data_IF_469009165668
#
_entry.id   IF_469009165668
#
_cell.length_a   1.000
_cell.length_b   1.000
_cell.length_c   1.000
_cell.angle_alpha   90.00
_cell.angle_beta   90.00
_cell.angle_gamma   90.00
#
_symmetry.space_group_name_H-M   'P 1'
#
loop_
_entity.id
_entity.type
_entity.pdbx_description
1 polymer ?
#
# COMPACT_ATOMS: atom_id res chain seq x y z
N UNK A 1 22.53 -36.01 6.03
CA UNK A 1 21.81 -34.35 6.23
C UNK A 1 23.25 -33.32 6.88
N UNK A 2 23.53 -32.85 5.59
CA UNK A 2 24.57 -31.71 6.15
C UNK A 2 24.06 -30.20 6.69
N UNK A 3 25.38 -29.39 6.87
CA UNK A 3 24.61 -28.19 7.58
C UNK A 3 23.49 -27.10 6.72
N UNK A 4 23.55 -27.50 5.48
CA UNK A 4 22.68 -26.61 4.95
C UNK A 4 21.39 -27.12 4.80
N UNK A 5 21.12 -29.00 4.85
CA UNK A 5 19.93 -29.44 4.95
C UNK A 5 19.60 -29.24 6.35
N UNK A 6 20.50 -29.20 7.18
CA UNK A 6 19.26 -28.74 8.86
C UNK A 6 18.93 -27.14 8.94
N UNK A 7 20.30 -25.89 7.72
CA UNK A 7 19.63 -24.95 7.62
C UNK A 7 18.36 -25.12 7.31
N UNK A 8 18.04 -25.29 6.21
CA UNK A 8 16.44 -25.53 4.90
C UNK A 8 15.62 -25.96 5.84
N UNK A 9 15.92 -27.06 6.82
CA UNK A 9 14.84 -27.27 7.94
C UNK A 9 14.69 -26.33 8.80
N UNK A 10 15.42 -25.77 9.36
CA UNK A 10 14.87 -24.55 10.53
C UNK A 10 14.17 -23.51 9.03
N UNK A 11 14.38 -23.31 8.14
CA UNK A 11 13.93 -21.95 7.31
C UNK A 11 12.74 -22.00 7.75
N UNK A 12 12.03 -23.42 7.38
CA UNK A 12 10.36 -23.32 7.17
C UNK A 12 9.87 -23.28 8.98
N UNK A 13 10.68 -23.59 9.70
CA UNK A 13 10.05 -23.08 11.33
C UNK A 13 10.18 -21.73 11.66
N UNK A 14 11.35 -21.11 11.40
CA UNK A 14 11.88 -19.85 11.75
C UNK A 14 12.24 -19.37 10.25
N UNK A 15 11.77 -17.81 10.16
CA UNK A 15 12.20 -17.13 8.70
C UNK A 15 13.04 -16.89 8.89
N UNK A 16 14.24 -17.03 7.70
CA UNK A 16 15.42 -16.42 7.16
C UNK A 16 15.61 -15.43 7.71
N UNK A 17 15.07 -14.48 7.81
CA UNK A 17 15.89 -13.09 8.93
C UNK A 17 16.24 -13.69 10.25
N UNK A 18 15.28 -13.98 11.01
CA UNK A 18 15.47 -14.69 12.33
C UNK A 18 16.66 -15.33 12.64
N UNK A 19 17.04 -16.72 11.59
CA UNK A 19 17.49 -17.80 11.56
C UNK A 19 19.30 -16.59 11.31
N UNK A 20 19.18 -16.00 9.99
CA UNK A 20 20.50 -15.29 9.63
C UNK A 20 20.95 -14.32 10.91
N UNK A 21 19.93 -13.36 11.53
CA UNK A 21 20.37 -12.43 12.66
C UNK A 21 21.21 -13.45 13.77
N UNK A 22 20.67 -14.44 14.29
CA UNK A 22 21.16 -15.29 15.40
C UNK A 22 22.41 -16.37 15.15
N UNK A 23 22.28 -16.56 14.09
CA UNK A 23 23.84 -17.45 13.26
C UNK A 23 24.97 -16.13 13.04
N UNK A 24 24.29 -14.94 12.54
CA UNK A 24 25.35 -13.72 12.15
C UNK A 24 25.72 -13.27 13.83
N UNK A 25 24.54 -12.92 14.66
CA UNK A 25 25.46 -12.74 15.91
C UNK A 25 26.14 -14.02 16.96
N UNK A 26 25.96 -15.17 16.91
CA UNK A 26 26.67 -16.14 17.25
C UNK A 26 27.91 -16.14 16.54
N UNK A 27 28.09 -15.71 15.57
CA UNK A 27 29.49 -15.88 14.56
C UNK A 27 30.74 -15.03 15.04
N UNK A 28 30.04 -13.29 15.22
CA UNK A 28 30.41 -12.03 15.85
C UNK A 28 30.96 -12.41 17.32
N UNK A 29 30.13 -12.78 17.80
CA UNK A 29 30.45 -13.29 19.26
C UNK A 29 31.90 -14.18 19.37
N UNK A 30 31.95 -14.94 18.76
CA UNK A 30 33.14 -16.13 18.65
C UNK A 30 34.44 -15.02 17.85
N UNK A 31 34.58 -13.40 17.31
CA UNK A 31 35.05 -12.87 17.04
C UNK A 31 35.46 -13.19 15.44
N UNK A 32 34.44 -14.13 14.76
CA UNK A 32 34.69 -14.74 13.30
C UNK A 32 34.84 -13.65 12.20
N UNK A 33 36.05 -13.17 11.79
CA UNK A 33 36.27 -11.88 10.71
C UNK A 33 34.98 -11.95 9.86
N UNK A 34 34.37 -10.71 9.17
CA UNK A 34 33.05 -10.35 8.69
C UNK A 34 33.02 -10.95 7.48
N UNK A 35 34.35 -11.40 6.66
CA UNK A 35 34.16 -11.71 5.48
C UNK A 35 33.80 -13.45 5.44
N UNK A 36 34.46 -13.97 6.54
CA UNK A 36 33.89 -15.24 6.57
C UNK A 36 32.57 -15.51 6.93
N UNK A 37 32.16 -14.32 7.58
CA UNK A 37 30.92 -14.52 8.03
C UNK A 37 29.68 -14.69 7.06
N UNK A 38 30.30 -13.58 5.73
CA UNK A 38 29.25 -13.20 4.88
C UNK A 38 29.69 -14.59 3.84
N UNK A 39 30.71 -14.61 3.62
CA UNK A 39 31.02 -16.53 2.98
C UNK A 39 30.01 -17.48 3.66
N UNK A 40 29.98 -17.84 4.80
CA UNK A 40 29.17 -18.76 6.04
C UNK A 40 27.77 -18.15 5.27
N UNK A 41 27.31 -17.52 5.86
CA UNK A 41 25.74 -17.29 5.22
C UNK A 41 25.33 -17.39 4.03
N UNK A 42 26.22 -16.88 2.92
CA UNK A 42 25.93 -17.33 1.89
C UNK A 42 25.40 -18.73 1.35
N UNK A 43 26.77 -19.35 1.85
CA UNK A 43 26.76 -21.36 1.49
C UNK A 43 25.69 -21.80 2.28
N UNK A 44 25.27 -21.22 3.04
CA UNK A 44 24.01 -21.62 4.20
C UNK A 44 22.37 -21.46 3.21
N UNK A 45 22.56 -19.86 1.94
CA UNK A 45 21.48 -19.76 1.80
C UNK A 45 20.79 -18.88 2.59
N UNK A 46 21.53 -17.97 4.02
CA UNK A 46 21.36 -16.93 5.10
C UNK A 46 21.24 -15.80 4.12
N UNK A 47 21.11 -14.45 4.52
CA UNK A 47 20.92 -13.02 4.21
C UNK A 47 22.27 -12.69 4.70
N UNK A 48 22.80 -11.76 3.70
CA UNK A 48 24.44 -11.45 4.02
C UNK A 48 24.62 -11.04 5.32
N UNK A 49 26.01 -11.10 5.74
CA UNK A 49 26.33 -10.59 6.71
C UNK A 49 25.96 -8.76 7.23
N UNK A 50 26.24 -7.95 6.00
CA UNK A 50 25.87 -6.43 6.26
C UNK A 50 23.77 -6.78 6.34
N UNK A 51 22.81 -7.09 5.99
CA UNK A 51 21.67 -7.68 5.88
C UNK A 51 21.44 -7.83 7.46
N UNK A 52 21.98 -9.25 7.66
CA UNK A 52 21.93 -9.53 9.00
C UNK A 52 22.37 -8.87 10.33
N UNK A 53 23.47 -8.15 10.27
CA UNK A 53 24.18 -6.99 10.74
C UNK A 53 22.72 -5.49 11.22
N UNK A 54 22.35 -5.32 10.07
CA UNK A 54 20.97 -4.29 9.96
C UNK A 54 20.18 -4.87 11.00
N UNK A 55 19.57 -5.84 11.02
CA UNK A 55 18.68 -6.97 11.60
C UNK A 55 19.15 -6.76 13.15
N UNK A 56 20.62 -7.36 13.56
CA UNK A 56 21.04 -7.67 14.60
C UNK A 56 20.90 -6.39 15.62
N UNK A 57 21.15 -4.86 15.43
CA UNK A 57 20.86 -3.72 15.50
C UNK A 57 19.81 -3.60 16.22
N UNK A 58 18.83 -3.73 15.08
CA UNK A 58 16.99 -3.67 15.52
C UNK A 58 16.41 -4.95 16.66
N UNK A 59 17.34 -5.84 16.53
CA UNK A 59 16.73 -6.90 17.43
C UNK A 59 17.84 -6.68 18.54
N UNK A 60 18.88 -6.05 18.88
CA UNK A 60 19.16 -6.09 19.78
C UNK A 60 19.28 -4.50 20.69
N UNK A 61 18.38 -3.70 20.07
CA UNK A 61 17.23 -2.64 20.78
C UNK A 61 15.97 -2.73 20.88
N UNK A 62 15.52 -4.37 21.00
CA UNK A 62 14.23 -5.00 21.45
C UNK A 62 13.33 -4.41 20.55
N UNK A 63 13.58 -3.16 19.07
CA UNK A 63 12.40 -3.02 17.97
C UNK A 63 11.92 -4.46 17.76
N UNK A 64 11.28 -5.11 18.33
CA UNK A 64 10.64 -6.29 17.58
C UNK A 64 9.48 -6.15 16.69
N UNK A 65 8.76 -5.26 16.69
CA UNK A 65 8.17 -5.01 15.56
C UNK A 65 8.43 -4.64 13.98
N UNK A 66 9.61 -3.70 14.32
CA UNK A 66 10.21 -3.34 13.21
C UNK A 66 11.13 -4.48 12.94
N UNK A 67 11.96 -5.59 13.52
CA UNK A 67 12.19 -6.92 13.11
C UNK A 67 11.04 -8.11 12.89
N UNK A 68 10.21 -8.17 13.09
CA UNK A 68 9.15 -9.08 12.90
C UNK A 68 8.81 -8.52 11.31
N UNK A 69 7.85 -7.14 10.76
CA UNK A 69 7.94 -6.42 9.64
C UNK A 69 9.15 -6.88 8.71
N UNK A 70 8.83 -7.94 7.59
CA UNK A 70 9.79 -7.69 6.62
C UNK A 70 9.43 -6.66 5.54
N UNK A 71 10.30 -5.42 5.75
CA UNK A 71 9.67 -4.23 4.69
C UNK A 71 10.10 -4.63 3.56
N UNK A 72 9.91 -5.73 2.72
CA UNK A 72 10.36 -6.36 1.36
C UNK A 72 9.04 -6.59 1.03
N UNK A 73 8.22 -6.23 0.11
CA UNK A 73 6.93 -6.33 -0.62
C UNK A 73 7.05 -7.98 -1.59
N UNK A 74 7.58 -8.73 -0.99
CA UNK A 74 7.99 -10.25 -1.69
C UNK A 74 7.28 -11.27 -1.00
N UNK A 75 6.31 -11.91 -0.86
CA UNK A 75 5.96 -12.92 -0.15
C UNK A 75 6.39 -13.88 0.36
N UNK A 76 6.96 -14.04 1.46
CA UNK A 76 7.78 -14.81 1.88
C UNK A 76 7.07 -16.00 2.59
N UNK A 77 6.14 -16.14 2.76
CA UNK A 77 5.01 -16.95 2.62
C UNK A 77 3.76 -17.35 1.75
N UNK A 78 3.65 -18.55 1.13
CA UNK A 78 2.21 -18.90 0.38
C UNK A 78 0.96 -17.45 1.52
N UNK A 79 0.25 -16.70 0.57
CA UNK A 79 -0.19 -15.80 1.25
C UNK A 79 -1.63 -16.96 1.45
N UNK A 80 -2.07 -16.34 2.54
CA UNK A 80 -3.15 -17.52 2.69
C UNK A 80 -4.01 -17.91 1.71
N UNK A 81 -4.66 -16.94 0.95
CA UNK A 81 -5.13 -17.74 -0.65
C UNK A 81 -4.07 -18.04 -1.49
N UNK A 82 -3.01 -17.72 -1.55
CA UNK A 82 -1.91 -19.07 -2.14
C UNK A 82 -2.05 -20.37 -1.66
N UNK A 83 -2.75 -20.68 -0.60
CA UNK A 83 -2.66 -21.79 0.28
C UNK A 83 -4.31 -22.24 -0.35
N UNK A 84 -5.23 -21.48 -0.54
CA UNK A 84 -6.57 -21.67 -0.08
C UNK A 84 -7.25 -20.50 -1.22
N UNK A 85 -7.02 -20.61 -2.47
CA UNK A 85 -7.48 -20.10 -3.98
C UNK A 85 -9.34 -20.22 -3.94
N UNK A 86 -9.73 -21.04 -3.56
CA UNK A 86 -11.05 -20.98 -3.57
C UNK A 86 -11.81 -20.41 -2.68
N UNK A 87 -11.48 -19.88 -1.20
CA UNK A 87 -11.74 -19.05 -0.52
C UNK A 87 -11.20 -17.47 -0.63
N UNK A 88 -10.62 -17.03 -1.45
CA UNK A 88 -10.00 -15.74 -2.41
C UNK A 88 -11.10 -15.70 -3.54
N UNK A 89 -11.87 -16.63 -4.65
CA UNK A 89 -12.73 -16.14 -5.46
C UNK A 89 -14.01 -16.29 -4.43
N UNK A 90 -14.27 -16.64 -3.69
CA UNK A 90 -15.62 -16.58 -2.61
C UNK A 90 -15.66 -15.30 -1.78
N UNK A 91 -14.82 -15.19 -1.18
CA UNK A 91 -14.18 -13.81 -0.53
C UNK A 91 -14.33 -12.57 -1.44
N UNK A 92 -13.97 -12.74 -2.35
CA UNK A 92 -14.17 -11.59 -3.60
C UNK A 92 -15.86 -11.70 -4.49
N UNK A 93 -15.99 -12.68 -4.36
CA UNK A 93 -17.74 -12.87 -4.65
C UNK A 93 -18.44 -12.07 -3.43
N UNK A 94 -18.30 -12.25 -2.40
CA UNK A 94 -18.82 -12.10 -1.05
C UNK A 94 -19.23 -10.62 -0.80
N UNK A 95 -17.87 -9.84 -0.92
CA UNK A 95 -17.36 -8.44 -0.88
C UNK A 95 -17.99 -7.52 -2.15
N UNK A 96 -18.19 -8.23 -3.42
CA UNK A 96 -18.85 -7.30 -4.49
C UNK A 96 -20.29 -7.51 -4.43
N UNK A 97 -20.66 -8.48 -3.70
CA UNK A 97 -22.08 -8.83 -3.18
C UNK A 97 -22.54 -7.95 -2.32
N UNK A 98 -22.05 -7.90 -1.01
CA UNK A 98 -21.81 -6.67 -0.22
C UNK A 98 -22.39 -5.20 -0.39
N UNK A 99 -21.30 -4.96 -1.32
CA UNK A 99 -21.27 -3.71 -1.37
C UNK A 99 -22.11 -3.32 -2.70
N UNK A 100 -22.80 -4.68 -3.78
CA UNK A 100 -23.82 -3.99 -4.58
C UNK A 100 -25.02 -3.08 -3.89
N UNK A 101 -24.90 -3.99 -2.83
CA UNK A 101 -26.18 -3.53 -2.11
C UNK A 101 -26.28 -1.93 -1.55
N UNK A 102 -25.09 -1.33 -1.87
CA UNK A 102 -25.01 0.25 -1.15
C UNK A 102 -25.76 0.50 0.05
N UNK A 103 -25.18 -0.72 0.98
CA UNK A 103 -25.89 -0.03 2.21
C UNK A 103 -25.20 0.66 3.45
N UNK A 104 -23.50 0.98 2.99
CA UNK A 104 -22.45 1.18 3.76
C UNK A 104 -22.75 0.33 5.35
N UNK A 105 -23.05 -0.97 5.20
CA UNK A 105 -23.20 -1.43 6.57
C UNK A 105 -22.13 -2.58 6.67
N UNK A 106 -21.23 -3.32 5.29
CA UNK A 106 -20.32 -3.60 5.10
C UNK A 106 -19.28 -3.44 5.44
N UNK A 107 -18.45 -4.37 6.87
CA UNK A 107 -17.42 -4.01 7.40
C UNK A 107 -16.18 -5.06 7.22
N UNK A 108 -14.83 -4.77 7.48
CA UNK A 108 -13.75 -6.12 7.15
C UNK A 108 -14.34 -7.17 8.51
N UNK A 109 -15.02 -6.87 9.60
CA UNK A 109 -15.24 -7.67 10.08
C UNK A 109 -16.50 -9.31 9.54
N UNK A 110 -17.05 -8.20 8.54
CA UNK A 110 -18.42 -9.55 8.12
C UNK A 110 -17.55 -10.02 7.36
N UNK A 111 -16.24 -9.47 6.40
CA UNK A 111 -14.82 -10.36 5.48
C UNK A 111 -14.23 -11.64 6.30
N UNK A 112 -13.72 -11.00 7.47
CA UNK A 112 -12.92 -12.23 8.29
C UNK A 112 -14.36 -13.16 9.23
N UNK A 113 -15.47 -12.82 9.59
CA UNK A 113 -16.02 -13.92 9.26
C UNK A 113 -16.73 -15.02 8.49
N UNK A 114 -16.81 -14.55 7.29
CA UNK A 114 -17.09 -15.13 6.25
C UNK A 114 -15.89 -16.14 5.84
N UNK A 115 -14.26 -15.51 5.88
CA UNK A 115 -13.20 -16.68 5.19
C UNK A 115 -13.25 -17.24 6.26
N UNK A 116 -13.56 -17.02 7.59
CA UNK A 116 -13.48 -18.31 9.06
C UNK A 116 -14.02 -19.26 8.78
N UNK A 117 -15.87 -18.68 8.50
CA UNK A 117 -16.32 -20.15 7.93
C UNK A 117 -16.19 -20.96 6.97
N UNK A 118 -15.45 -20.14 5.76
CA UNK A 118 -15.25 -20.82 4.75
C UNK A 118 -14.13 -22.30 4.78
N UNK A 119 -12.78 -21.52 5.76
CA UNK A 119 -12.04 -21.95 5.97
C UNK A 119 -12.32 -23.64 6.65
N UNK A 120 -13.35 -23.31 7.57
CA UNK A 120 -13.86 -24.44 8.23
C UNK A 120 -14.83 -25.28 7.39
N UNK A 121 -15.58 -24.85 6.93
CA UNK A 121 -16.12 -25.39 5.42
C UNK A 121 -15.52 -26.19 4.60
N UNK A 122 -14.63 -25.76 4.04
CA UNK A 122 -13.25 -26.29 3.43
C UNK A 122 -12.41 -27.25 3.80
N UNK A 123 -11.75 -27.46 5.07
CA UNK A 123 -11.29 -28.21 6.01
C UNK A 123 -11.28 -29.39 6.96
N UNK A 124 -12.81 -29.06 7.02
CA UNK A 124 -14.15 -29.81 7.76
C UNK A 124 -13.18 -30.02 9.68
N UNK A 125 -12.24 -29.25 9.77
CA UNK A 125 -11.79 -28.86 10.77
C UNK A 125 -12.71 -28.28 11.76
N UNK A 126 -12.86 -28.71 12.94
CA UNK A 126 -13.85 -28.51 13.91
C UNK A 126 -13.47 -26.80 14.81
N UNK A 127 -13.72 -26.00 14.60
CA UNK A 127 -13.65 -24.61 15.25
C UNK A 127 -13.79 -25.08 16.84
N UNK A 128 -12.87 -24.61 18.22
CA UNK A 128 -12.49 -24.47 19.17
C UNK A 128 -13.85 -23.34 18.90
N UNK A 129 -14.22 -23.36 20.62
CA UNK A 129 -14.56 -21.80 21.24
C UNK A 129 -13.67 -21.07 22.14
N UNK A 130 -13.61 -20.21 21.67
CA UNK A 130 -12.39 -18.81 21.59
C UNK A 130 -10.88 -18.62 20.82
N UNK A 131 -11.40 -19.64 19.99
CA UNK A 131 -10.35 -19.91 18.54
C UNK A 131 -10.74 -18.44 17.72
N UNK A 132 -9.73 -17.58 17.75
CA UNK A 132 -9.31 -15.95 17.15
C UNK A 132 -9.59 -16.84 15.21
N UNK A 133 -10.00 -15.94 14.85
CA UNK A 133 -10.50 -15.78 13.65
C UNK A 133 -8.66 -16.14 12.99
N UNK A 134 -9.47 -17.32 11.88
CA UNK A 134 -8.04 -17.78 11.14
C UNK A 134 -7.72 -16.98 9.88
N UNK A 135 -8.44 -16.09 9.66
CA UNK A 135 -7.66 -14.22 8.79
C UNK A 135 -8.32 -12.90 9.83
N UNK A 136 -7.34 -12.53 11.08
CA UNK A 136 -7.74 -11.11 11.43
C UNK A 136 -8.59 -10.45 10.63
N UNK A 137 -9.53 -9.42 11.31
CA UNK A 137 -9.77 -8.20 10.59
C UNK A 137 -8.95 -7.04 10.15
N UNK A 138 -8.16 -6.92 10.67
CA UNK A 138 -7.06 -6.00 10.46
C UNK A 138 -6.05 -6.74 9.52
N UNK A 139 -6.56 -7.43 8.89
CA UNK A 139 -5.88 -8.53 7.67
C UNK A 139 -7.12 -8.27 6.82
N UNK A 140 -8.25 -8.56 7.04
CA UNK A 140 -9.12 -8.17 6.12
C UNK A 140 -9.23 -7.31 5.82
N UNK A 141 -9.21 -5.77 6.04
CA UNK A 141 -8.94 -4.65 6.05
C UNK A 141 -8.00 -4.02 4.92
N UNK A 142 -6.96 -4.83 4.74
CA UNK A 142 -5.33 -4.68 3.58
C UNK A 142 -6.44 -5.46 2.97
N UNK A 143 -6.45 -6.97 2.94
CA UNK A 143 -7.34 -7.29 1.52
C UNK A 143 -8.24 -6.45 0.54
N UNK A 144 -9.22 -5.67 1.91
CA UNK A 144 -10.28 -5.20 1.04
C UNK A 144 -9.56 -3.62 0.37
N UNK A 145 -8.32 -3.36 0.74
CA UNK A 145 -7.77 -2.48 0.06
C UNK A 145 -6.89 -2.75 -1.15
N UNK A 146 -6.64 -4.25 -1.23
CA UNK A 146 -5.70 -4.99 -2.05
C UNK A 146 -6.12 -5.25 -3.21
N UNK A 147 -7.80 -5.82 -3.23
CA UNK A 147 -8.73 -6.42 -3.67
C UNK A 147 -9.27 -5.51 -4.74
N UNK A 148 -7.79 -6.01 -6.40
CA UNK A 148 -8.58 -5.44 -7.67
C UNK A 148 -9.74 -5.56 -8.18
N UNK A 149 -10.52 -5.83 -7.63
CA UNK A 149 -12.17 -5.97 -7.99
C UNK A 149 -12.85 -4.92 -7.49
N UNK A 150 -12.04 -4.20 -6.53
CA UNK A 150 -12.61 -3.04 -6.12
C UNK A 150 -12.86 -1.88 -7.17
N UNK A 151 -11.79 -2.64 -8.28
CA UNK A 151 -11.59 -1.86 -9.99
C UNK A 151 -10.25 -1.11 -10.07
N UNK A 152 -9.84 -1.98 -11.07
CA UNK A 152 -8.37 -1.45 -11.60
C UNK A 152 -9.11 0.17 -12.48
N UNK A 153 -9.89 0.28 -13.25
CA UNK A 153 -10.28 0.98 -13.63
C UNK A 153 -10.51 2.86 -12.25
N UNK A 154 -9.99 2.56 -11.54
CA UNK A 154 -9.74 3.75 -10.50
C UNK A 154 -8.52 4.44 -10.24
N UNK A 155 -7.71 3.21 -10.68
CA UNK A 155 -6.16 3.51 -11.51
C UNK A 155 -5.55 3.28 -12.84
N UNK A 156 -6.35 3.74 -13.82
CA UNK A 156 -6.29 4.37 -15.30
C UNK A 156 -6.90 5.66 -15.57
N UNK A 157 -5.16 6.62 -15.26
CA UNK A 157 -5.65 7.81 -16.22
C UNK A 157 -5.97 7.50 -17.67
N UNK A 158 -7.24 7.72 -18.07
CA UNK A 158 -7.79 7.47 -19.81
C UNK A 158 -7.59 5.72 -19.75
N UNK A 159 -7.46 5.55 -21.22
CA UNK A 159 -7.45 3.90 -21.60
C UNK A 159 -6.14 3.11 -21.41
N UNK A 160 -5.05 3.76 -21.26
CA UNK A 160 -3.59 3.55 -21.34
C UNK A 160 -2.63 3.79 -20.29
N UNK A 161 -2.94 4.46 -18.82
CA UNK A 161 -1.84 4.72 -18.18
C UNK A 161 -2.20 3.82 -16.65
N UNK A 162 -1.67 2.94 -16.19
CA UNK A 162 -1.79 3.15 -14.62
C UNK A 162 -1.20 4.14 -13.74
N UNK A 163 -2.43 4.29 -12.95
CA UNK A 163 -1.64 5.18 -12.00
C UNK A 163 -0.63 4.88 -10.75
N UNK A 164 -0.50 3.39 -10.94
CA UNK A 164 0.81 3.12 -10.26
C UNK A 164 1.95 1.59 -11.17
N UNK A 165 2.43 2.91 -11.89
CA UNK A 165 3.65 2.13 -12.56
C UNK A 165 4.51 1.31 -11.89
N UNK A 166 4.74 0.51 -11.29
CA UNK A 166 5.37 -0.61 -10.90
C UNK A 166 6.42 -0.99 -12.05
N UNK A 167 7.50 -0.69 -12.36
CA UNK A 167 8.45 -1.54 -13.59
C UNK A 167 9.46 -0.30 -14.19
N UNK A 168 8.97 0.76 -14.64
CA UNK A 168 9.38 1.36 -15.12
C UNK A 168 10.33 2.95 -15.54
N UNK A 169 10.75 2.93 -13.81
CA UNK A 169 11.94 3.34 -13.45
C UNK A 169 11.47 4.78 -13.61
N UNK A 170 10.29 5.50 -13.04
CA UNK A 170 9.71 6.73 -13.02
C UNK A 170 8.56 6.59 -11.98
N UNK A 171 8.53 6.45 -10.55
CA UNK A 171 6.87 7.04 -9.79
C UNK A 171 6.20 7.99 -9.91
N UNK A 172 5.34 7.82 -10.80
CA UNK A 172 4.63 9.17 -10.70
C UNK A 172 3.45 9.26 -9.34
N UNK A 173 3.70 10.59 -8.77
CA UNK A 173 2.85 10.75 -7.74
C UNK A 173 1.60 11.58 -8.54
N UNK A 174 0.69 11.11 -7.94
CA UNK A 174 -0.96 12.11 -8.58
C UNK A 174 -1.41 12.13 -7.35
N UNK A 175 -1.74 13.37 -6.83
CA UNK A 175 -2.84 13.38 -5.69
C UNK A 175 -4.28 13.77 -6.67
N UNK A 176 -5.31 12.61 -6.56
CA UNK A 176 -6.17 13.00 -7.31
C UNK A 176 -7.16 13.09 -6.31
N UNK A 177 -8.80 13.59 -6.78
CA UNK A 177 -9.94 13.85 -5.79
C UNK A 177 -10.89 12.40 -6.83
N UNK A 178 -10.48 11.05 -6.15
CA UNK A 178 -11.56 10.01 -6.47
C UNK A 178 -12.62 10.41 -6.43
N UNK A 179 -13.80 9.96 -7.37
CA UNK A 179 -15.22 10.35 -7.14
C UNK A 179 -16.20 9.25 -7.66
N UNK A 180 -16.71 8.67 -6.17
CA UNK A 180 -17.92 7.82 -6.44
C UNK A 180 -19.21 8.09 -7.13
N UNK A 181 -19.14 8.29 -8.56
CA UNK A 181 -20.13 8.76 -8.92
C UNK A 181 -20.78 7.64 -10.49
N UNK A 182 -21.41 7.45 -10.94
CA UNK A 182 -22.07 6.81 -12.17
C UNK A 182 -21.13 7.41 -13.37
N UNK A 183 -20.87 8.61 -13.59
CA UNK A 183 -20.30 8.83 -14.68
C UNK A 183 -18.83 8.45 -14.32
N UNK A 184 -18.09 8.45 -13.69
CA UNK A 184 -16.59 7.88 -13.65
C UNK A 184 -15.92 7.89 -12.60
N UNK A 185 -14.97 6.75 -11.86
CA UNK A 185 -14.40 7.96 -11.22
C UNK A 185 -13.06 8.85 -10.61
N UNK A 186 -13.11 9.65 -12.06
CA UNK A 186 -12.31 10.76 -11.87
C UNK A 186 -13.25 12.37 -11.96
N UNK A 187 -12.61 12.83 -11.72
CA UNK A 187 -13.31 14.69 -11.38
C UNK A 187 -13.10 15.02 -12.70
N UNK A 188 -13.50 15.63 -13.61
CA UNK A 188 -13.51 16.16 -15.10
C UNK A 188 -14.22 17.22 -15.41
N UNK A 189 -13.92 18.38 -15.25
CA UNK A 189 -14.82 19.36 -16.56
C UNK A 189 -15.44 19.17 -17.67
N UNK A 190 -16.20 19.06 -18.23
CA UNK A 190 -16.14 19.01 -20.04
C UNK A 190 -15.98 20.69 -20.27
N UNK A 191 -15.41 20.06 -21.46
CA UNK A 191 -14.86 21.20 -22.12
C UNK A 191 -15.83 22.40 -22.18
N UNK A 192 -17.04 22.35 -22.23
CA UNK A 192 -18.32 23.63 -22.17
C UNK A 192 -18.00 24.15 -20.17
N UNK A 193 -18.15 23.18 -19.64
CA UNK A 193 -18.04 23.43 -18.17
C UNK A 193 -16.69 23.96 -18.25
N UNK A 194 -15.55 24.03 -18.27
CA UNK A 194 -14.02 24.29 -18.45
C UNK A 194 -14.22 25.85 -19.13
N UNK A 195 -14.66 25.96 -19.81
CA UNK A 195 -14.57 27.30 -20.91
C UNK A 195 -15.38 28.67 -20.08
N UNK A 196 -16.19 27.90 -18.64
CA UNK A 196 -17.24 28.71 -18.23
C UNK A 196 -16.38 29.24 -16.55
N UNK A 197 -15.54 27.83 -16.67
CA UNK A 197 -14.62 28.07 -14.98
C UNK A 197 -13.89 28.69 -14.74
N UNK A 198 -12.79 28.80 -15.79
CA UNK A 198 -11.58 30.10 -15.12
C UNK A 198 -12.10 31.95 -15.69
N UNK A 199 -13.15 31.93 -16.51
CA UNK A 199 -14.06 33.22 -16.37
C UNK A 199 -14.82 33.53 -15.22
N UNK A 200 -14.63 32.98 -14.27
CA UNK A 200 -15.43 32.86 -12.80
C UNK A 200 -14.44 32.98 -11.70
N UNK A 201 -13.46 31.92 -11.78
CA UNK A 201 -12.23 31.52 -10.94
C UNK A 201 -10.56 31.82 -12.23
N UNK A 202 -10.12 33.18 -12.06
CA UNK A 202 -8.96 33.07 -12.95
C UNK A 202 -7.52 32.45 -12.72
N UNK A 203 -7.89 32.29 -10.96
CA UNK A 203 -6.75 31.22 -9.83
C UNK A 203 -6.82 29.49 -11.13
N UNK A 204 -8.09 29.21 -11.82
CA UNK A 204 -7.73 28.16 -12.91
C UNK A 204 -7.23 28.11 -13.76
N UNK A 205 -6.45 28.98 -14.13
CA UNK A 205 -5.73 29.56 -15.73
C UNK A 205 -4.76 30.39 -15.33
N UNK A 206 -4.44 30.57 -13.89
CA UNK A 206 -2.94 31.23 -13.96
C UNK A 206 -1.95 29.90 -13.04
N UNK A 207 -0.65 29.95 -14.12
CA UNK A 207 0.25 29.13 -13.95
C UNK A 207 0.93 28.93 -12.84
N UNK A 208 0.63 27.59 -12.31
CA UNK A 208 1.24 27.55 -10.76
C UNK A 208 2.41 26.50 -10.79
N UNK A 209 3.27 26.90 -9.83
CA UNK A 209 4.55 25.41 -9.47
C UNK A 209 3.67 24.22 -9.66
N UNK A 210 2.53 24.17 -9.24
CA UNK A 210 1.76 22.82 -9.25
C UNK A 210 1.52 22.29 -10.55
N UNK A 211 2.08 21.44 -11.22
CA UNK A 211 1.72 20.60 -12.65
C UNK A 211 0.13 19.93 -12.52
N UNK A 212 -0.76 20.74 -12.67
CA UNK A 212 -2.48 20.28 -12.81
C UNK A 212 -2.77 19.75 -13.89
N UNK A 213 -3.48 18.50 -14.01
CA UNK A 213 -4.24 17.65 -15.56
C UNK A 213 -4.89 18.49 -15.49
N UNK A 214 -5.03 19.10 -16.95
CA UNK A 214 -6.09 20.11 -17.90
C UNK A 214 -7.29 19.65 -17.32
N UNK A 215 -8.50 20.63 -16.85
CA UNK A 215 -9.59 20.08 -16.86
C UNK A 215 -10.14 19.52 -15.38
N UNK A 216 -8.56 18.88 -14.40
CA UNK A 216 -9.25 18.44 -13.48
C UNK A 216 -8.53 19.33 -11.78
N UNK A 217 -9.29 18.41 -10.68
CA UNK A 217 -8.64 19.50 -9.78
C UNK A 217 -6.96 18.19 -9.08
N UNK A 218 -6.46 17.38 -10.33
CA UNK A 218 -5.52 16.59 -9.88
C UNK A 218 -4.08 17.38 -10.49
N UNK A 219 -3.62 17.12 -9.51
CA UNK A 219 -1.73 17.62 -9.55
C UNK A 219 -1.19 16.46 -9.84
N UNK A 220 -0.19 16.38 -10.83
CA UNK A 220 1.23 15.39 -10.92
C UNK A 220 2.32 15.78 -10.43
N UNK A 221 3.60 15.13 -10.13
CA UNK A 221 4.50 15.39 -9.57
C UNK A 221 5.30 14.23 -10.42
N UNK A 222 6.54 14.90 -10.89
CA UNK A 222 7.69 14.11 -11.44
C UNK A 222 8.77 13.72 -10.57
N UNK A 223 8.70 12.73 -10.28
CA UNK A 223 9.70 11.94 -8.77
C UNK A 223 10.98 12.42 -9.56
N UNK A 224 11.92 12.62 -8.59
CA UNK A 224 13.35 13.26 -8.70
C UNK A 224 13.33 14.82 -9.01
N UNK A 225 12.53 15.25 -10.10
CA UNK A 225 12.33 16.65 -10.28
C UNK A 225 11.86 17.69 -9.69
N UNK A 226 10.14 17.16 -9.32
CA UNK A 226 9.48 17.98 -8.32
C UNK A 226 9.25 17.54 -6.81
N UNK A 227 9.03 18.71 -6.38
CA UNK A 227 8.89 18.47 -4.59
C UNK A 227 7.97 17.60 -4.43
N UNK A 228 7.51 16.90 -3.72
CA UNK A 228 6.39 16.80 -2.93
C UNK A 228 5.41 17.15 -2.67
N UNK A 229 3.94 16.69 -2.49
CA UNK A 229 2.98 17.54 -2.09
C UNK A 229 2.94 18.03 -0.96
N UNK A 230 3.69 19.23 -0.62
CA UNK A 230 2.72 19.93 0.90
C UNK A 230 1.27 20.02 1.40
N UNK A 231 1.53 20.48 2.34
CA UNK A 231 0.16 21.16 3.04
C UNK A 231 -1.01 22.02 1.89
N UNK A 232 0.14 22.95 1.79
CA UNK A 232 0.10 24.15 0.96
C UNK A 232 -0.47 23.45 -0.91
N UNK A 233 0.00 22.65 -1.16
CA UNK A 233 -0.26 21.98 -2.56
C UNK A 233 -1.78 21.48 -1.89
N UNK A 234 -2.12 20.81 -0.81
CA UNK A 234 -2.84 19.49 -0.71
C UNK A 234 -4.16 20.77 -0.73
N UNK A 235 -3.82 21.89 0.10
CA UNK A 235 -5.04 22.88 -0.14
C UNK A 235 -5.52 23.43 -1.34
N UNK A 236 -4.18 23.80 -1.99
CA UNK A 236 -5.20 24.68 -3.40
C UNK A 236 -5.78 23.69 -4.41
N UNK A 237 -4.87 22.30 -4.03
CA UNK A 237 -6.10 21.27 -5.20
C UNK A 237 -7.18 20.88 -4.62
N UNK A 238 -7.63 20.84 -3.11
CA UNK A 238 -9.01 21.22 -2.28
C UNK A 238 -9.81 22.36 -3.29
N UNK A 239 -9.36 23.33 -3.16
CA UNK A 239 -9.65 24.76 -3.36
C UNK A 239 -10.21 25.11 -4.96
N UNK A 240 -8.76 24.50 -5.89
CA UNK A 240 -9.67 24.04 -7.25
C UNK A 240 -10.59 22.83 -7.21
N UNK A 241 -10.61 21.78 -6.36
CA UNK A 241 -11.67 21.08 -6.73
C UNK A 241 -12.89 21.90 -6.10
N UNK A 242 -13.10 22.79 -5.79
CA UNK A 242 -14.27 23.08 -5.15
C UNK A 242 -15.30 24.52 -5.85
N UNK A 243 -14.09 25.30 -6.60
CA UNK A 243 -14.19 26.05 -7.42
C UNK A 243 -14.56 25.14 -8.62
N UNK A 244 -14.35 24.16 -8.90
CA UNK A 244 -14.44 23.33 -9.85
C UNK A 244 -16.37 22.71 -10.20
N UNK A 245 -16.36 22.62 -8.93
CA UNK A 245 -17.51 21.88 -8.11
C UNK A 245 -19.10 22.47 -8.79
N UNK A 246 -18.76 24.27 -9.01
CA UNK A 246 -19.95 24.49 -8.85
C UNK A 246 -20.32 24.49 -10.57
N UNK A 247 -19.44 24.21 -11.76
CA UNK A 247 -19.54 23.65 -12.39
C UNK A 247 -20.28 22.73 -13.14
N UNK A 248 -19.82 21.70 -12.48
CA UNK A 248 -19.79 20.07 -12.89
C UNK A 248 -21.24 19.71 -12.36
N UNK A 249 -22.13 19.62 -14.16
CA UNK A 249 -23.89 19.56 -13.90
C UNK A 249 -24.34 18.45 -13.30
N UNK A 250 -23.45 17.04 -13.33
CA UNK A 250 -23.93 16.12 -13.12
C UNK A 250 -24.20 16.31 -11.09
N UNK A 251 -23.14 16.99 -10.31
CA UNK A 251 -23.01 17.30 -9.32
C UNK A 251 -24.24 18.24 -8.39
N UNK A 252 -24.82 18.97 -9.19
CA UNK A 252 -25.40 20.15 -8.36
C UNK A 252 -26.58 19.63 -7.84
N UNK A 253 -27.14 18.33 -7.95
CA UNK A 253 -28.11 18.05 -6.97
C UNK A 253 -27.80 16.75 -6.19
N UNK A 254 -26.26 16.44 -5.95
CA UNK A 254 -25.69 15.76 -5.35
C UNK A 254 -25.52 16.10 -4.09
N UNK A 255 -25.60 15.39 -2.48
CA UNK A 255 -24.82 15.85 -1.58
C UNK A 255 -23.39 15.25 -1.53
N UNK A 256 -22.19 15.77 -1.34
CA UNK A 256 -21.14 15.65 -1.79
C UNK A 256 -20.14 15.98 -0.65
N UNK A 257 -19.68 14.26 -0.08
CA UNK A 257 -19.09 14.31 0.91
C UNK A 257 -17.55 13.82 0.40
N UNK A 258 -16.95 14.50 1.67
CA UNK A 258 -15.26 14.56 1.06
C UNK A 258 -14.71 14.01 2.40
N UNK A 259 -14.39 12.64 1.98
CA UNK A 259 -13.63 11.73 2.91
C UNK A 259 -11.66 12.04 2.57
N UNK A 260 -11.25 12.59 3.45
CA UNK A 260 -9.93 13.26 3.72
C UNK A 260 -8.96 11.96 4.14
N UNK A 261 -8.25 11.22 3.48
CA UNK A 261 -7.63 10.08 4.31
C UNK A 261 -6.24 10.97 5.18
N UNK A 262 -6.35 10.44 6.29
CA UNK A 262 -4.69 11.37 6.43
C UNK A 262 -3.98 10.99 6.30
N UNK A 263 -3.11 11.53 5.07
CA UNK A 263 -1.63 11.45 4.74
C UNK A 263 -0.37 11.23 5.83
N UNK A 264 -0.53 10.21 5.83
CA UNK A 264 0.50 10.08 6.84
C UNK A 264 2.23 10.27 6.23
N UNK A 265 2.01 11.49 5.73
CA UNK A 265 3.32 11.93 4.97
C UNK A 265 4.77 12.81 5.77
N UNK A 266 5.49 11.61 6.36
CA UNK A 266 6.76 12.31 6.84
C UNK A 266 6.98 13.12 6.07
N UNK A 267 7.03 14.83 6.40
CA UNK A 267 7.05 15.99 6.06
C UNK A 267 8.61 15.77 5.01
N UNK A 268 8.93 16.27 4.12
CA UNK A 268 9.83 15.92 2.93
C UNK A 268 11.19 16.40 3.74
N UNK A 269 10.99 17.87 4.38
CA UNK A 269 11.98 18.28 5.59
C UNK A 269 12.14 17.73 5.97
N UNK A 270 12.41 16.45 6.62
CA UNK A 270 13.11 15.44 7.74
C UNK A 270 13.60 14.76 7.01
N UNK A 271 14.07 14.41 5.62
CA UNK A 271 14.47 13.39 4.52
C UNK A 271 15.43 15.02 4.42
N UNK A 272 15.23 15.57 3.69
CA UNK A 272 16.15 16.76 2.89
C UNK A 272 17.03 17.36 4.14
N UNK A 273 16.93 17.05 5.42
CA UNK A 273 17.92 17.29 6.47
C UNK A 273 18.52 16.66 6.08
N UNK A 274 17.93 14.86 6.23
CA UNK A 274 19.34 14.13 6.23
C UNK A 274 19.78 13.58 5.26
N UNK A 275 19.37 14.17 3.85
CA UNK A 275 20.54 14.04 2.92
C UNK A 275 21.64 15.23 2.41
N UNK A 276 21.54 16.60 3.07
CA UNK A 276 22.23 17.65 2.82
C UNK A 276 23.49 17.71 4.38
N UNK A 277 23.15 16.70 5.37
CA UNK A 277 24.17 16.12 5.98
C UNK A 277 25.18 14.92 6.28
N UNK A 278 24.86 14.08 4.92
CA UNK A 278 26.20 13.12 4.77
C UNK A 278 26.68 13.23 3.56
N UNK A 279 26.72 14.66 2.99
CA UNK A 279 28.01 15.08 2.02
C UNK A 279 29.00 15.62 2.30
#
# INVERSE_FOLDING_TARGET
TDIGDLAEMCKLKCGTKYLSTLVYMSLRFFDIKWENVDEYLKNIGFMSAQTSHKWAKVFSKGDYEEFSNDLRGAKQTDSFYDIFPEIEADAKAFVVQACSQKSGKFKALDLAQFIDEKYYELTGIRKQIGDDFIRLEGSCRLDLRRSDEVSPKRWFFGENTPFFSKGRGRSHMTSDFLVQHPSGPFFELSENEWKKAPVKYITLSVDSDVNYIDRTATASINIGTDAYFDNDTVLGQSERLFQMLEFKQEYKRNQIEIVVDPARTHTAKSLYYIAKHKN
#
